data_IF_476118535581
#
_entry.id   IF_476118535581
#
_cell.length_a   1.000
_cell.length_b   1.000
_cell.length_c   1.000
_cell.angle_alpha   90.00
_cell.angle_beta   90.00
_cell.angle_gamma   90.00
#
_symmetry.space_group_name_H-M   'P 1'
#
loop_
_entity.id
_entity.type
_entity.pdbx_description
1 polymer ?
#
# COMPACT_ATOMS: atom_id res chain seq x y z
N UNK A 1 -60.05 13.82 58.61
CA UNK A 1 -58.92 14.51 58.46
C UNK A 1 -57.98 13.58 57.18
N UNK A 2 -57.21 13.88 56.14
CA UNK A 2 -56.95 15.54 55.86
C UNK A 2 -56.10 15.28 54.31
N UNK A 3 -56.54 16.32 53.19
CA UNK A 3 -56.02 16.06 52.17
C UNK A 3 -54.73 16.25 52.06
N UNK A 4 -54.09 15.79 50.91
CA UNK A 4 -52.93 16.44 50.09
C UNK A 4 -52.05 15.69 49.28
N UNK A 5 -51.42 16.11 47.61
CA UNK A 5 -51.89 16.63 46.84
C UNK A 5 -50.16 16.39 46.07
N UNK A 6 -50.45 16.17 44.75
CA UNK A 6 -49.31 16.51 43.44
C UNK A 6 -47.68 16.38 43.87
N UNK A 7 -47.10 15.47 42.92
CA UNK A 7 -46.56 16.34 42.01
C UNK A 7 -45.89 15.88 40.92
N UNK A 8 -45.91 16.61 39.47
CA UNK A 8 -45.93 16.31 38.34
C UNK A 8 -44.23 16.63 38.73
N UNK A 9 -43.37 15.64 37.75
CA UNK A 9 -42.15 16.01 36.82
C UNK A 9 -42.01 15.16 35.87
N UNK A 10 -42.32 15.52 34.31
CA UNK A 10 -41.29 15.62 33.15
C UNK A 10 -40.12 15.53 33.14
N UNK A 11 -39.53 14.48 32.67
CA UNK A 11 -38.49 14.65 32.68
C UNK A 11 -37.92 13.74 31.65
N UNK A 12 -37.99 14.85 30.30
CA UNK A 12 -37.38 14.23 28.69
C UNK A 12 -36.08 13.44 28.77
N UNK A 13 -36.29 12.46 27.69
CA UNK A 13 -35.24 11.17 27.39
C UNK A 13 -34.31 12.21 26.74
N UNK A 14 -33.29 12.76 26.94
CA UNK A 14 -31.97 13.94 26.50
C UNK A 14 -31.69 12.34 25.23
N UNK A 15 -31.59 12.99 23.78
CA UNK A 15 -30.92 12.40 23.12
C UNK A 15 -29.41 12.52 23.39
N UNK A 16 -29.03 11.40 23.22
CA UNK A 16 -27.26 11.57 23.18
C UNK A 16 -27.20 11.68 22.09
N UNK A 17 -27.04 12.95 21.39
CA UNK A 17 -26.15 13.77 20.32
C UNK A 17 -25.03 12.70 20.09
N UNK A 18 -24.79 12.18 18.93
CA UNK A 18 -22.95 12.31 18.31
C UNK A 18 -22.75 12.89 18.31
N UNK A 19 -21.27 12.99 19.02
CA UNK A 19 -20.10 13.58 19.03
C UNK A 19 -18.96 13.15 18.98
N UNK A 20 -18.46 13.56 17.65
CA UNK A 20 -16.75 12.77 17.26
C UNK A 20 -15.96 12.15 18.03
N UNK A 21 -16.05 10.70 17.60
CA UNK A 21 -15.14 10.33 17.77
C UNK A 21 -13.59 9.94 16.75
N UNK A 22 -12.81 11.24 16.94
CA UNK A 22 -11.83 11.35 15.95
C UNK A 22 -10.80 10.56 16.88
N UNK A 23 -10.58 9.42 15.82
CA UNK A 23 -8.68 9.03 16.29
C UNK A 23 -7.76 9.18 16.66
N UNK A 24 -8.02 9.88 17.93
CA UNK A 24 -6.86 10.34 18.99
C UNK A 24 -6.54 8.75 19.99
N UNK A 25 -6.63 7.26 19.40
CA UNK A 25 -6.40 6.31 20.47
C UNK A 25 -5.53 5.13 20.11
N UNK A 26 -4.71 5.88 18.90
CA UNK A 26 -3.39 4.65 18.84
C UNK A 26 -2.29 5.48 19.66
N UNK A 27 -2.43 4.71 21.28
CA UNK A 27 -1.46 5.13 22.07
C UNK A 27 -0.45 4.98 22.11
N UNK A 28 0.77 5.58 22.04
CA UNK A 28 1.67 5.10 22.32
C UNK A 28 2.73 3.35 22.13
N UNK A 29 2.24 2.76 21.62
CA UNK A 29 3.07 1.24 21.19
C UNK A 29 3.24 2.15 19.71
N UNK A 30 4.63 2.32 19.24
CA UNK A 30 5.10 1.85 17.76
C UNK A 30 4.55 0.71 17.28
N UNK A 31 3.52 0.73 16.41
CA UNK A 31 3.16 -0.57 15.55
C UNK A 31 4.51 -0.60 14.84
N UNK A 32 4.96 -1.74 14.95
CA UNK A 32 5.67 -2.17 13.58
C UNK A 32 5.15 -2.86 12.43
N UNK A 33 5.52 -2.59 11.07
CA UNK A 33 5.36 -3.23 10.09
C UNK A 33 5.62 -4.49 9.45
N UNK A 34 5.60 -5.32 9.79
CA UNK A 34 6.33 -7.02 8.77
C UNK A 34 5.85 -7.30 7.48
N UNK A 35 6.75 -7.58 6.80
CA UNK A 35 6.53 -8.05 4.90
C UNK A 35 7.84 -8.99 4.79
N UNK A 36 7.17 -9.76 3.42
CA UNK A 36 8.32 -10.78 2.80
C UNK A 36 9.32 -9.94 2.14
N UNK A 37 9.40 -8.85 2.19
CA UNK A 37 9.78 -7.59 0.88
C UNK A 37 9.61 -8.15 -0.53
N UNK A 38 8.79 -9.14 -1.26
CA UNK A 38 8.04 -9.80 -2.23
C UNK A 38 7.54 -8.18 -3.25
N UNK A 39 7.82 -8.63 -4.37
CA UNK A 39 7.14 -7.69 -5.55
C UNK A 39 5.63 -7.57 -5.45
N UNK A 40 5.58 -6.20 -5.87
CA UNK A 40 3.50 -6.13 -5.72
C UNK A 40 3.09 -5.56 -3.99
N UNK A 41 2.66 -6.42 -3.35
CA UNK A 41 1.64 -5.53 -2.10
C UNK A 41 2.94 -5.39 -1.12
N UNK A 42 4.14 -6.16 -0.84
CA UNK A 42 4.83 -5.90 0.47
C UNK A 42 6.03 -4.93 0.11
N UNK A 43 6.34 -4.85 -0.99
CA UNK A 43 6.87 -3.31 -1.29
C UNK A 43 6.24 -2.37 -1.47
N UNK A 44 5.02 -2.37 -1.67
CA UNK A 44 4.11 -0.77 -1.51
C UNK A 44 4.35 -0.65 -0.34
N UNK A 45 4.11 -1.29 0.90
CA UNK A 45 3.85 -1.09 2.04
C UNK A 45 5.35 -1.02 2.47
N UNK A 46 6.74 -1.68 2.11
CA UNK A 46 7.76 -1.24 2.70
C UNK A 46 7.91 0.31 2.24
N UNK A 47 7.68 0.67 1.30
CA UNK A 47 7.71 1.82 0.26
C UNK A 47 7.13 2.99 1.44
N UNK A 48 6.05 3.19 1.45
CA UNK A 48 4.90 3.51 2.40
C UNK A 48 5.68 4.24 3.43
N UNK A 49 6.25 2.67 4.11
CA UNK A 49 6.87 2.52 5.67
C UNK A 49 7.80 3.50 6.08
N UNK A 50 8.83 3.53 5.10
CA UNK A 50 10.07 4.04 5.08
C UNK A 50 9.73 5.79 4.18
N UNK A 51 9.13 5.87 3.68
CA UNK A 51 8.58 7.66 3.73
C UNK A 51 8.26 8.07 4.68
N UNK A 52 7.07 7.56 5.39
CA UNK A 52 6.51 7.88 6.76
C UNK A 52 7.93 7.27 8.23
N UNK A 53 8.61 6.91 7.81
CA UNK A 53 9.49 6.67 9.39
C UNK A 53 8.81 5.96 10.48
N UNK A 54 8.03 5.17 9.97
CA UNK A 54 7.55 3.92 10.43
C UNK A 54 8.43 3.36 10.64
N UNK A 55 8.65 2.28 11.96
CA UNK A 55 8.99 1.47 11.99
C UNK A 55 8.70 0.23 11.14
N UNK A 56 9.64 -0.78 10.31
CA UNK A 56 9.11 -1.83 9.24
C UNK A 56 10.41 -2.64 9.14
N UNK A 57 10.25 -3.83 8.81
CA UNK A 57 11.11 -5.03 8.22
C UNK A 57 10.26 -5.99 8.32
N UNK A 58 11.04 -7.89 8.84
CA UNK A 58 10.35 -9.03 8.77
C UNK A 58 11.69 -9.79 8.12
N UNK A 59 11.14 -10.76 7.68
CA UNK A 59 11.76 -11.76 7.57
C UNK A 59 11.58 -12.41 5.79
N UNK A 60 12.56 -12.46 5.14
CA UNK A 60 12.77 -12.44 3.60
C UNK A 60 13.47 -14.22 3.00
N UNK A 61 13.02 -14.52 1.83
CA UNK A 61 13.97 -15.52 1.32
C UNK A 61 15.33 -15.82 1.88
N UNK A 62 16.05 -16.99 1.66
CA UNK A 62 17.23 -17.10 1.34
C UNK A 62 18.03 -16.33 0.54
N UNK A 63 19.34 -15.42 0.15
CA UNK A 63 19.76 -14.70 -0.73
C UNK A 63 19.07 -13.65 -0.64
N UNK A 64 17.98 -13.22 0.12
CA UNK A 64 17.31 -11.87 -0.08
C UNK A 64 16.07 -12.11 -0.98
N UNK A 65 15.80 -13.37 -1.67
CA UNK A 65 15.26 -13.16 -3.44
C UNK A 65 14.05 -12.73 -2.97
N UNK A 66 13.57 -12.30 -4.25
CA UNK A 66 12.37 -12.02 -4.92
C UNK A 66 11.99 -11.77 -6.15
N UNK A 67 10.81 -12.14 -6.57
CA UNK A 67 10.71 -12.47 -8.06
C UNK A 67 11.56 -11.26 -8.87
N UNK A 68 11.84 -10.63 -8.51
CA UNK A 68 12.54 -9.28 -9.79
C UNK A 68 14.21 -9.03 -9.63
N UNK A 69 14.52 -10.86 -8.73
CA UNK A 69 15.59 -10.51 -7.90
C UNK A 69 16.27 -10.28 -6.75
N UNK A 70 17.39 -10.06 -6.51
CA UNK A 70 17.49 -9.53 -5.08
C UNK A 70 16.89 -8.28 -4.14
N UNK A 71 16.46 -8.35 -3.40
CA UNK A 71 15.62 -7.14 -2.58
C UNK A 71 17.06 -6.27 -1.90
N UNK A 72 16.75 -4.89 -2.52
CA UNK A 72 17.93 -4.41 -2.13
C UNK A 72 17.74 -4.10 -0.64
N UNK A 73 18.95 -3.29 0.00
CA UNK A 73 19.51 -2.73 1.22
C UNK A 73 18.59 -2.30 1.52
N UNK A 74 17.89 -1.10 0.75
CA UNK A 74 17.32 -0.28 1.04
C UNK A 74 15.81 -0.52 1.96
N UNK A 75 14.95 -2.05 2.00
CA UNK A 75 14.67 -2.43 2.69
C UNK A 75 15.40 -3.44 3.94
N UNK A 76 14.53 -2.89 4.87
CA UNK A 76 15.03 -3.56 6.48
C UNK A 76 14.49 -4.93 6.71
N UNK A 77 14.52 -5.71 6.19
CA UNK A 77 14.26 -7.26 5.93
C UNK A 77 15.48 -7.80 6.27
N UNK A 78 15.58 -9.06 7.29
CA UNK A 78 16.28 -9.81 7.70
C UNK A 78 15.72 -11.29 6.84
N UNK A 79 17.34 -11.57 6.09
CA UNK A 79 17.31 -12.98 5.63
C UNK A 79 17.34 -14.51 6.54
N UNK A 80 16.07 -15.17 5.76
CA UNK A 80 16.17 -16.19 6.85
C UNK A 80 16.79 -17.26 6.02
N UNK A 81 17.57 -17.90 6.80
CA UNK A 81 19.06 -19.33 6.30
C UNK A 81 18.29 -20.39 5.53
N UNK A 82 18.33 -20.69 4.48
CA UNK A 82 17.65 -21.84 3.71
C UNK A 82 16.29 -21.50 3.59
N UNK A 83 15.71 -20.79 3.87
CA UNK A 83 14.08 -20.78 3.93
C UNK A 83 13.51 -20.06 1.79
N UNK A 84 12.38 -20.42 1.98
CA UNK A 84 12.06 -19.97 0.36
C UNK A 84 11.08 -18.95 0.59
N UNK A 85 10.21 -18.75 -0.09
CA UNK A 85 8.81 -17.30 0.15
C UNK A 85 8.45 -17.50 1.02
N UNK A 86 7.56 -19.18 1.28
CA UNK A 86 6.74 -19.57 2.22
C UNK A 86 7.17 -19.59 3.54
N UNK A 87 8.24 -20.22 3.37
CA UNK A 87 9.07 -20.37 4.93
C UNK A 87 8.91 -18.41 5.41
N UNK A 88 9.61 -17.68 4.88
CA UNK A 88 9.66 -16.56 4.85
C UNK A 88 7.89 -16.06 5.43
N UNK A 89 6.67 -16.29 4.25
CA UNK A 89 5.65 -15.87 4.94
C UNK A 89 5.09 -16.36 6.62
N UNK A 90 5.48 -17.62 6.17
CA UNK A 90 4.94 -18.51 7.75
C UNK A 90 5.61 -17.62 8.51
N UNK A 91 7.11 -17.23 8.53
CA UNK A 91 7.61 -16.75 10.15
C UNK A 91 6.96 -15.29 10.03
N UNK A 92 7.16 -14.50 8.99
CA UNK A 92 6.15 -13.28 9.05
C UNK A 92 4.84 -13.05 9.87
N UNK A 93 4.10 -14.26 9.64
CA UNK A 93 3.13 -14.43 10.33
C UNK A 93 2.87 -15.20 11.44
N UNK A 94 3.88 -15.70 12.06
CA UNK A 94 4.43 -16.26 13.67
C UNK A 94 4.75 -14.75 14.10
N UNK A 95 5.41 -14.18 13.67
CA UNK A 95 6.29 -12.79 14.22
C UNK A 95 5.38 -11.54 14.34
N UNK A 96 4.03 -11.73 13.69
CA UNK A 96 3.52 -10.13 13.96
C UNK A 96 2.47 -10.92 15.00
N UNK A 97 1.57 -9.70 15.36
CA UNK A 97 0.20 -9.74 16.38
C UNK A 97 -0.62 -10.59 15.53
N UNK A 98 -0.55 -9.95 14.86
CA UNK A 98 -1.81 -10.48 13.48
C UNK A 98 -1.30 -9.81 11.53
N UNK A 99 -2.21 -10.97 10.88
CA UNK A 99 -1.52 -10.23 9.33
C UNK A 99 -2.95 -9.62 8.95
N UNK A 100 -3.24 -8.73 7.95
CA UNK A 100 -3.38 -7.94 6.93
C UNK A 100 -2.86 -8.36 5.32
N UNK A 101 -4.30 -9.51 4.76
CA UNK A 101 -4.02 -10.01 4.07
C UNK A 101 -4.67 -9.57 2.44
N UNK A 102 -3.68 -9.07 1.43
CA UNK A 102 -4.61 -7.69 0.40
C UNK A 102 -4.74 -8.91 -0.46
N UNK A 103 -6.10 -9.20 -1.68
CA UNK A 103 -6.02 -9.77 -2.13
C UNK A 103 -7.10 -8.81 -3.04
N UNK A 104 -7.39 -9.10 -4.68
CA UNK A 104 -7.82 -9.14 -5.37
C UNK A 104 -8.58 -10.07 -6.48
N UNK A 105 -10.16 -10.40 -5.97
CA UNK A 105 -10.83 -11.27 -6.06
C UNK A 105 -11.07 -12.92 -5.54
N UNK A 106 -10.24 -13.65 -5.93
CA UNK A 106 -9.70 -14.87 -5.32
C UNK A 106 -8.64 -14.88 -4.24
N UNK A 107 -8.66 -15.26 -3.36
CA UNK A 107 -7.42 -15.71 -2.80
C UNK A 107 -6.80 -16.89 -2.91
N UNK A 108 -5.62 -16.33 -3.55
CA UNK A 108 -4.70 -17.24 -4.27
C UNK A 108 -3.00 -17.02 -4.20
N UNK A 109 -1.89 -18.07 -4.14
CA UNK A 109 -1.10 -17.72 -4.06
C UNK A 109 -0.01 -17.54 -2.37
N UNK A 110 0.84 -16.24 -2.02
CA UNK A 110 0.95 -15.77 -1.21
C UNK A 110 -0.21 -15.59 -0.53
N UNK A 111 -1.17 -14.56 -0.59
CA UNK A 111 -2.58 -14.32 0.40
C UNK A 111 -3.21 -15.88 0.67
N UNK A 112 -2.90 -16.95 -0.18
CA UNK A 112 -4.10 -18.13 0.88
C UNK A 112 -2.82 -19.05 1.21
N UNK A 113 -1.32 -18.85 1.03
CA UNK A 113 -0.02 -19.43 1.93
C UNK A 113 -0.56 -18.44 3.45
N UNK A 114 -0.28 -17.33 3.15
CA UNK A 114 -0.54 -16.16 4.46
C UNK A 114 -2.12 -16.65 5.56
N UNK A 115 -3.03 -17.19 4.85
CA UNK A 115 -4.54 -17.10 4.96
C UNK A 115 -4.13 -18.73 5.78
N UNK A 116 -3.86 -19.46 5.34
CA UNK A 116 -3.49 -21.02 5.83
C UNK A 116 -2.39 -20.80 7.08
N UNK A 117 -1.44 -20.46 7.20
CA UNK A 117 -0.91 -20.44 8.46
C UNK A 117 -1.24 -19.78 9.73
N UNK A 118 -2.20 -18.59 9.27
CA UNK A 118 -2.44 -17.75 10.31
C UNK A 118 -3.52 -18.84 10.80
N UNK A 119 -4.34 -19.51 10.34
CA UNK A 119 -5.89 -20.81 10.59
C UNK A 119 -4.49 -21.38 11.83
N UNK A 120 -3.36 -22.17 10.76
CA UNK A 120 -3.21 -23.27 11.37
C UNK A 120 -2.13 -22.88 12.67
N UNK A 121 -1.71 -21.67 12.80
CA UNK A 121 -0.66 -20.99 13.99
C UNK A 121 -1.91 -20.35 14.80
N UNK A 122 -3.44 -20.59 14.74
CA UNK A 122 -4.31 -19.57 15.70
C UNK A 122 -3.85 -18.30 15.88
N UNK A 123 -3.13 -17.41 14.56
CA UNK A 123 -3.12 -16.15 14.42
C UNK A 123 -4.31 -15.07 14.07
N UNK A 124 -4.53 -13.99 14.37
CA UNK A 124 -5.27 -13.24 13.90
C UNK A 124 -5.01 -13.05 12.63
N UNK A 125 -6.18 -12.75 11.44
CA UNK A 125 -5.72 -12.20 10.49
C UNK A 125 -7.02 -11.10 9.90
N UNK A 126 -6.49 -10.57 8.94
CA UNK A 126 -7.54 -9.70 8.34
C UNK A 126 -7.79 -9.68 6.65
N UNK A 127 -8.52 -10.76 6.04
CA UNK A 127 -8.82 -10.25 4.58
C UNK A 127 -9.28 -8.90 4.46
N UNK A 128 -8.60 -8.28 3.19
CA UNK A 128 -8.41 -6.98 2.71
C UNK A 128 -8.97 -7.14 1.18
N UNK A 129 -10.34 -6.83 0.71
CA UNK A 129 -10.10 -7.22 -0.88
C UNK A 129 -10.25 -6.01 -1.69
N UNK A 130 -8.87 -5.76 -1.97
CA UNK A 130 -8.44 -4.42 -3.09
C UNK A 130 -9.42 -4.33 -4.12
N UNK A 131 -10.22 -5.92 -4.65
CA UNK A 131 -10.86 -5.97 -5.56
C UNK A 131 -12.50 -4.74 -5.70
N UNK A 132 -12.40 -4.55 -4.44
CA UNK A 132 -13.77 -3.72 -3.90
C UNK A 132 -13.45 -2.87 -2.97
N UNK A 133 -12.56 -2.72 -2.68
CA UNK A 133 -12.26 -1.74 -1.65
C UNK A 133 -11.05 -0.62 -2.21
N UNK A 134 -11.47 1.34 -1.93
CA UNK A 134 -10.24 1.67 -2.45
C UNK A 134 -9.29 2.24 -1.39
N UNK A 135 -8.11 2.62 -1.89
CA UNK A 135 -6.93 1.81 -0.65
C UNK A 135 -7.05 2.87 0.69
N UNK A 136 -7.92 3.90 0.71
CA UNK A 136 -8.33 4.76 1.69
C UNK A 136 -9.17 3.72 2.40
N UNK A 137 -9.84 3.00 2.04
CA UNK A 137 -11.04 2.48 2.70
C UNK A 137 -10.13 0.71 3.61
N UNK A 138 -9.36 0.20 2.34
CA UNK A 138 -8.78 -0.04 2.84
C UNK A 138 -7.58 -0.23 4.37
N UNK A 139 -6.76 0.59 4.20
CA UNK A 139 -6.02 1.78 5.55
C UNK A 139 -7.36 1.69 6.50
N UNK A 140 -8.15 1.98 6.24
CA UNK A 140 -9.13 1.83 7.56
C UNK A 140 -9.35 0.90 8.00
N UNK A 141 -9.97 0.18 7.09
CA UNK A 141 -10.62 -1.64 7.80
C UNK A 141 -8.71 -2.13 8.22
N UNK A 142 -7.80 -1.96 8.10
CA UNK A 142 -6.88 -2.49 8.62
C UNK A 142 -6.08 -1.77 10.00
N UNK A 143 -6.84 -0.40 10.20
CA UNK A 143 -6.67 0.60 11.73
C UNK A 143 -7.35 0.16 12.55
N UNK A 144 -8.85 -0.26 11.93
CA UNK A 144 -9.94 -0.83 12.80
C UNK A 144 -9.52 -2.26 13.19
N UNK A 145 -8.87 -2.93 12.31
CA UNK A 145 -8.72 -4.26 13.16
C UNK A 145 -7.24 -4.06 13.61
N UNK A 146 -6.44 -3.22 13.65
CA UNK A 146 -5.06 -2.96 14.86
C UNK A 146 -5.62 -2.73 16.06
N UNK A 147 -6.80 -1.27 15.89
CA UNK A 147 -7.29 -1.41 17.16
C UNK A 147 -8.17 -2.49 18.17
N UNK A 148 -8.82 -3.20 16.95
CA UNK A 148 -9.69 -4.30 17.94
C UNK A 148 -9.11 -4.78 18.57
N UNK A 149 -7.79 -5.48 17.66
CA UNK A 149 -6.99 -6.54 18.16
C UNK A 149 -5.65 -6.23 19.27
N UNK A 150 -5.80 -4.70 19.16
CA UNK A 150 -4.40 -3.96 19.88
C UNK A 150 -3.28 -4.69 19.89
N UNK A 151 -2.90 -4.44 18.17
CA UNK A 151 -1.46 -5.15 17.70
C UNK A 151 -0.63 -4.29 17.47
N UNK A 152 0.61 -4.30 17.86
CA UNK A 152 1.72 -4.15 18.34
C UNK A 152 2.82 -4.16 16.45
N UNK A 153 2.39 -5.25 16.16
CA UNK A 153 3.17 -5.86 15.06
C UNK A 153 2.10 -6.29 14.31
N UNK A 154 2.34 -5.74 12.86
CA UNK A 154 1.50 -6.08 11.75
C UNK A 154 2.19 -7.03 11.10
N UNK A 155 2.11 -8.05 10.29
CA UNK A 155 2.39 -8.11 9.19
C UNK A 155 1.52 -8.21 7.68
N UNK A 156 1.63 -7.41 6.99
CA UNK A 156 1.04 -6.99 5.95
C UNK A 156 1.39 -8.14 4.36
N UNK A 157 0.94 -8.54 4.02
CA UNK A 157 0.66 -9.41 2.68
C UNK A 157 -0.10 -9.26 1.65
N UNK A 158 0.14 -9.78 0.40
CA UNK A 158 -0.73 -9.70 -0.43
C UNK A 158 0.22 -9.91 -1.87
N UNK A 159 -0.58 -9.76 -3.24
CA UNK A 159 -0.09 -10.77 -4.24
C UNK A 159 1.08 -10.40 -4.76
N UNK A 160 2.36 -10.59 -5.62
CA UNK A 160 3.16 -9.95 -6.75
C UNK A 160 2.92 -9.37 -7.36
N UNK A 161 3.93 -8.65 -8.15
CA UNK A 161 3.39 -7.89 -9.07
C UNK A 161 3.10 -8.12 -10.18
N UNK A 162 4.06 -9.69 -10.50
CA UNK A 162 3.33 -10.37 -11.99
C UNK A 162 1.72 -10.82 -11.95
N UNK A 163 1.33 -11.40 -10.75
CA UNK A 163 -0.13 -11.61 -10.27
C UNK A 163 -1.31 -10.68 -10.64
N UNK A 164 -0.70 -9.19 -10.06
CA UNK A 164 -1.29 -8.04 -9.98
C UNK A 164 -0.52 -6.56 -10.26
N UNK A 165 -0.63 -6.36 -11.32
CA UNK A 165 0.09 -5.10 -11.96
C UNK A 165 -0.09 -3.89 -10.92
N UNK A 166 -0.99 -4.01 -10.61
CA UNK A 166 -1.52 -2.76 -10.00
C UNK A 166 -1.58 -3.09 -7.90
N UNK A 167 -0.85 -4.32 -7.70
CA UNK A 167 -0.25 -4.93 -6.51
C UNK A 167 0.24 -4.19 -5.68
N UNK A 168 1.42 -3.31 -6.22
CA UNK A 168 2.52 -2.25 -5.19
C UNK A 168 2.27 -1.05 -4.71
N UNK A 169 1.08 -0.71 -6.20
CA UNK A 169 0.56 0.59 -5.99
C UNK A 169 -0.82 1.36 -4.38
N UNK A 170 -1.49 -0.23 -5.02
CA UNK A 170 -2.64 -0.39 -3.72
C UNK A 170 -1.87 -0.43 -2.20
N UNK A 171 -1.21 -1.38 -2.42
CA UNK A 171 -0.11 -1.69 -0.45
C UNK A 171 -0.02 -0.50 -0.01
N UNK A 172 0.91 0.25 -1.36
CA UNK A 172 1.57 1.73 -1.01
C UNK A 172 0.64 2.61 -0.26
N UNK A 173 -0.97 3.11 -1.10
CA UNK A 173 -1.57 4.28 -0.80
C UNK A 173 -2.62 3.64 0.22
N UNK A 174 -2.84 2.42 0.10
CA UNK A 174 -3.44 1.43 1.65
C UNK A 174 -2.14 1.90 3.05
N UNK A 175 -1.16 1.65 2.87
CA UNK A 175 -0.35 1.76 3.82
C UNK A 175 -0.03 3.44 3.87
N UNK A 176 0.06 4.35 3.59
CA UNK A 176 -0.19 5.65 2.91
C UNK A 176 -1.11 6.38 4.00
N UNK A 177 -2.23 5.82 3.90
CA UNK A 177 -3.82 5.98 4.15
C UNK A 177 -3.69 5.70 5.64
N UNK A 178 -3.21 4.46 6.23
CA UNK A 178 -3.14 3.78 7.87
C UNK A 178 -2.28 4.91 8.25
N UNK A 179 -1.02 4.95 8.24
CA UNK A 179 -0.35 6.09 8.98
C UNK A 179 -0.50 7.39 8.98
N UNK A 180 -1.01 7.89 7.75
CA UNK A 180 -1.80 9.10 7.52
C UNK A 180 -3.20 9.47 8.75
N UNK A 181 -3.90 8.28 9.38
CA UNK A 181 -4.89 8.98 10.17
C UNK A 181 -4.67 8.59 12.08
N UNK A 182 -2.67 9.06 12.16
CA UNK A 182 -2.31 9.13 13.19
C UNK A 182 -2.42 10.52 13.43
N UNK A 183 -2.48 10.79 14.52
CA UNK A 183 -2.12 12.56 15.19
C UNK A 183 -1.05 13.29 13.95
N UNK A 184 -1.47 14.34 13.26
CA UNK A 184 -0.36 14.84 12.53
C UNK A 184 -0.13 16.06 13.37
N UNK A 185 1.08 15.37 13.32
CA UNK A 185 2.25 16.51 13.77
C UNK A 185 2.25 17.56 12.73
N UNK A 186 1.53 18.75 13.52
CA UNK A 186 1.85 19.55 13.05
C UNK A 186 3.27 20.34 12.09
N UNK A 187 3.47 20.64 11.25
CA UNK A 187 4.17 21.16 10.43
C UNK A 187 4.53 22.83 10.47
N UNK A 188 5.14 23.25 11.82
CA UNK A 188 5.16 24.28 11.53
C UNK A 188 5.77 25.12 10.62
N UNK A 189 5.35 26.10 9.76
CA UNK A 189 5.80 26.48 8.58
C UNK A 189 6.95 27.62 9.56
N UNK A 190 8.22 27.18 8.48
CA UNK A 190 9.15 27.47 9.32
C UNK A 190 9.15 29.13 8.56
N UNK A 191 9.26 30.75 9.34
CA UNK A 191 8.96 31.53 9.23
C UNK A 191 9.78 32.06 8.13
N UNK A 192 10.25 32.23 6.73
CA UNK A 192 10.58 32.89 5.74
C UNK A 192 10.46 34.54 6.12
N UNK A 193 11.33 34.91 6.49
CA UNK A 193 11.87 36.08 6.49
C UNK A 193 11.55 36.76 5.34
N UNK A 194 10.87 38.15 5.25
CA UNK A 194 10.72 39.16 4.19
C UNK A 194 12.07 39.99 4.21
N UNK A 195 13.17 39.36 3.09
CA UNK A 195 14.32 39.97 2.72
C UNK A 195 13.41 41.74 2.47
N UNK A 196 14.27 42.18 3.35
CA UNK A 196 13.69 43.76 2.48
C UNK A 196 14.42 44.31 1.62
N UNK A 197 13.54 44.89 0.50
CA UNK A 197 14.60 45.25 -0.75
C UNK A 197 15.02 47.07 -0.23
N UNK A 198 15.99 47.70 -0.34
CA UNK A 198 16.64 48.68 -0.34
C UNK A 198 16.69 49.14 -1.80
N UNK A 199 16.36 49.83 -2.43
CA UNK A 199 16.65 50.81 -3.70
C UNK A 199 17.21 51.93 -3.24
N UNK A 200 18.53 52.25 -3.70
CA UNK A 200 19.17 53.33 -4.52
C UNK A 200 20.53 53.45 -4.98
N UNK A 201 20.85 53.62 -6.06
CA UNK A 201 21.24 55.21 -6.15
C UNK A 201 22.97 54.50 -7.72
N UNK A 202 22.58 54.43 -8.64
CA UNK A 202 23.57 55.67 -9.63
C UNK A 202 24.84 55.06 -9.71
N UNK A 203 25.28 55.32 -11.04
CA UNK A 203 25.07 56.36 -12.53
C UNK A 203 26.54 55.06 -13.28
N UNK A 204 26.50 55.35 -14.98
CA UNK A 204 27.59 55.66 -15.91
C UNK A 204 28.11 54.60 -16.95
N UNK A 205 26.81 54.78 -18.49
CA UNK A 205 27.90 55.19 -19.10
C UNK A 205 28.86 53.75 -19.63
N UNK A 206 28.74 53.16 -21.20
CA UNK A 206 29.63 53.82 -22.20
C UNK A 206 28.65 52.99 -23.46
N UNK A 207 28.70 53.09 -24.95
CA UNK A 207 28.35 53.11 -25.95
C UNK A 207 28.50 51.66 -26.89
N UNK A 208 27.53 51.19 -27.53
CA UNK A 208 28.31 50.71 -29.02
C UNK A 208 27.06 49.71 -29.42
N UNK A 209 26.48 50.19 -30.37
CA UNK A 209 26.12 50.00 -31.93
C UNK A 209 24.34 48.99 -31.96
N UNK A 210 23.77 49.83 -32.81
CA UNK A 210 23.25 50.00 -34.29
C UNK A 210 22.70 48.34 -34.63
N UNK A 211 21.60 48.14 -35.10
CA UNK A 211 21.18 47.10 -36.61
C UNK A 211 20.82 46.08 -35.90
N UNK A 212 19.87 45.70 -36.67
CA UNK A 212 18.70 46.25 -37.29
C UNK A 212 17.49 44.88 -37.66
N UNK A 213 16.48 45.68 -37.89
CA UNK A 213 14.65 45.36 -38.63
C UNK A 213 14.07 43.61 -38.50
N UNK A 214 12.84 43.95 -38.29
CA UNK A 214 12.00 43.20 -39.28
C UNK A 214 11.66 42.00 -38.90
N UNK A 215 9.89 41.90 -38.37
CA UNK A 215 8.78 41.50 -38.53
C UNK A 215 8.89 39.68 -39.64
N UNK A 216 8.17 39.05 -38.64
CA UNK A 216 7.55 37.91 -39.46
C UNK A 216 6.53 36.84 -38.59
N UNK A 217 5.38 37.20 -38.68
CA UNK A 217 4.65 36.49 -38.04
C UNK A 217 3.90 35.23 -38.88
N UNK A 218 2.94 34.36 -39.14
CA UNK A 218 2.87 32.52 -38.54
C UNK A 218 2.74 32.31 -39.72
N UNK A 219 3.11 30.82 -39.84
CA UNK A 219 2.62 29.75 -40.53
C UNK A 219 2.03 28.44 -39.93
N UNK A 220 0.83 27.91 -39.99
CA UNK A 220 -0.01 26.65 -39.96
C UNK A 220 0.36 25.50 -40.63
N UNK A 221 0.99 24.31 -40.83
CA UNK A 221 0.07 23.51 -41.62
C UNK A 221 -0.44 22.12 -41.13
N UNK A 222 -1.77 21.71 -41.16
CA UNK A 222 -2.75 20.46 -41.13
C UNK A 222 -1.32 19.15 -41.78
N UNK A 223 -1.61 18.12 -41.22
CA UNK A 223 -1.18 16.90 -41.77
C UNK A 223 -2.34 16.64 -43.13
N UNK A 224 -1.56 15.08 -44.12
CA UNK A 224 -2.39 14.02 -43.92
C UNK A 224 -1.75 12.66 -44.29
N UNK A 225 -1.87 11.91 -44.00
CA UNK A 225 -1.92 10.30 -44.61
C UNK A 225 -1.34 9.29 -44.20
N UNK A 226 -1.80 7.91 -44.14
CA UNK A 226 -1.83 7.03 -45.22
C UNK A 226 -0.79 5.67 -44.30
N UNK A 227 -1.36 4.51 -43.83
CA UNK A 227 -2.02 3.56 -43.69
C UNK A 227 -0.26 2.67 -44.05
N UNK A 228 -0.73 0.93 -43.69
CA UNK A 228 -0.66 -0.10 -43.98
C UNK A 228 -0.66 -1.05 -42.44
N UNK A 229 -1.26 -2.19 -43.15
CA UNK A 229 -1.62 -3.77 -41.95
C UNK A 229 -0.49 -4.30 -42.12
N UNK A 230 -0.47 -5.12 -41.24
CA UNK A 230 -0.64 -6.92 -41.06
C UNK A 230 -0.13 -7.32 -39.95
N UNK A 231 -0.69 -8.19 -38.90
CA UNK A 231 -1.20 -9.51 -38.78
C UNK A 231 -0.28 -10.56 -39.05
N UNK A 232 -0.66 -11.12 -37.82
CA UNK A 232 0.02 -12.37 -37.76
C UNK A 232 -0.17 -12.79 -36.14
N UNK A 233 -1.25 -13.71 -36.37
CA UNK A 233 -1.99 -14.58 -35.37
C UNK A 233 -0.91 -16.00 -35.20
N UNK A 234 -0.79 -16.52 -33.62
CA UNK A 234 0.27 -17.53 -33.18
C UNK A 234 -0.71 -18.28 -32.96
N UNK A 235 -1.42 -19.57 -33.69
CA UNK A 235 -2.08 -20.60 -33.11
C UNK A 235 -0.72 -21.61 -32.52
N UNK A 236 -0.67 -22.18 -31.31
CA UNK A 236 -0.01 -23.17 -30.74
C UNK A 236 -0.77 -24.60 -30.75
N UNK A 237 -0.34 -25.56 -31.71
CA UNK A 237 -0.87 -27.08 -31.75
C UNK A 237 -0.61 -27.98 -30.26
N UNK A 238 -1.95 -28.67 -29.54
CA UNK A 238 -1.69 -29.65 -28.57
C UNK A 238 -1.28 -30.79 -28.89
N UNK A 239 -0.27 -31.14 -28.84
CA UNK A 239 0.06 -33.24 -28.87
C UNK A 239 -1.56 -33.84 -28.61
N UNK A 240 -1.92 -34.67 -28.84
CA UNK A 240 -2.54 -35.83 -28.69
C UNK A 240 -1.10 -36.99 -28.56
N UNK A 241 -1.55 -37.52 -27.25
CA UNK A 241 -0.88 -39.14 -26.76
C UNK A 241 -1.54 -40.23 -27.39
N UNK A 242 -1.15 -41.44 -28.17
CA UNK A 242 -1.65 -42.50 -28.25
C UNK A 242 -0.57 -43.78 -28.00
N UNK A 243 -1.32 -44.88 -27.57
CA UNK A 243 -0.14 -46.00 -27.52
C UNK A 243 0.41 -46.20 -25.99
N UNK A 244 0.73 -47.12 -25.62
CA UNK A 244 0.56 -48.34 -25.48
C UNK A 244 -0.10 -49.51 -24.74
N UNK A 245 -0.71 -50.70 -25.19
CA UNK A 245 -0.93 -51.57 -24.92
C UNK A 245 0.20 -52.24 -23.95
N UNK A 246 -0.57 -52.78 -22.03
CA UNK A 246 0.55 -54.16 -21.80
C UNK A 246 -0.85 -54.82 -21.63
N UNK A 247 -0.26 -56.23 -22.22
CA UNK A 247 -1.09 -57.60 -21.98
C UNK A 247 0.56 -58.29 -21.26
N UNK A 248 0.09 -58.88 -19.85
CA UNK A 248 1.38 -60.03 -19.26
C UNK A 248 0.44 -60.99 -18.70
N UNK A 249 0.49 -62.07 -19.35
CA UNK A 249 -0.33 -63.11 -18.03
C UNK A 249 1.17 -64.03 -17.34
N UNK A 250 0.54 -64.76 -16.90
CA UNK A 250 1.14 -65.68 -15.80
C UNK A 250 1.20 -65.53 -13.91
N UNK A 251 0.74 -66.11 -13.08
CA UNK A 251 0.85 -67.31 -12.95
C UNK A 251 -0.80 -67.40 -12.09
#
# INVERSE_FOLDING_TARGET
MSRNNRDSRFKKRGKSSSGQSGISGLQSGRLKILTNAQTGVSRGVLDAALEFGSECGGSCAEGRMAEDGFVPDSYPVEELPGADTSDSIRQNVKDSDGTAIIFFGDIEDEPEEALDYCVQLGKTYRLVNGGDLQPGQAGKVIADFIKEKGLMTLNVTGPKSSATERAQRFGYETMRALLGLGPKKRRNPEKSQPTTADENGSAQVSDGDQNGNANGKPRSNKSPGQRRRRGSGRRFPRNKASDSQSDVTQD
#
